data_IF_332265943224
#
_entry.id   IF_332265943224
#
_cell.length_a   1.000
_cell.length_b   1.000
_cell.length_c   1.000
_cell.angle_alpha   90.00
_cell.angle_beta   90.00
_cell.angle_gamma   90.00
#
_symmetry.space_group_name_H-M   'P 1'
#
loop_
_entity.id
_entity.type
_entity.pdbx_description
1 polymer ?
#
# COMPACT_ATOMS: atom_id res chain seq x y z
N UNK A 1 -15.54 -1.51 37.61
CA UNK A 1 -14.14 -1.85 37.18
C UNK A 1 -14.32 -2.79 35.55
N UNK A 2 -13.99 -1.72 35.35
CA UNK A 2 -13.51 -1.62 33.47
C UNK A 2 -12.05 -2.31 32.78
N UNK A 3 -12.01 -3.67 32.92
CA UNK A 3 -10.40 -3.78 32.75
C UNK A 3 -10.96 -4.62 31.01
N UNK A 4 -10.71 -3.95 29.65
CA UNK A 4 -10.58 -4.90 28.79
C UNK A 4 -9.19 -4.99 28.62
N UNK A 5 -8.78 -5.52 27.92
CA UNK A 5 -7.33 -5.70 27.82
C UNK A 5 -6.34 -4.43 26.78
N UNK A 6 -5.16 -4.26 26.77
CA UNK A 6 -4.57 -3.31 26.04
C UNK A 6 -5.15 -3.48 25.12
N UNK A 7 -4.82 -4.53 24.25
CA UNK A 7 -5.18 -5.09 23.03
C UNK A 7 -6.51 -4.21 22.88
N UNK A 8 -7.73 -4.07 23.11
CA UNK A 8 -8.66 -3.56 22.51
C UNK A 8 -8.88 -2.22 22.24
N UNK A 9 -8.14 -1.51 22.96
CA UNK A 9 -7.97 -0.42 23.08
C UNK A 9 -7.36 -0.10 21.92
N UNK A 10 -6.10 -0.76 21.32
CA UNK A 10 -5.75 -0.42 20.16
C UNK A 10 -6.35 -0.82 18.68
N UNK A 11 -7.27 -1.47 18.44
CA UNK A 11 -8.36 -2.25 18.07
C UNK A 11 -8.83 -0.74 17.54
N UNK A 12 -9.62 0.04 18.94
CA UNK A 12 -10.39 1.03 18.57
C UNK A 12 -9.70 2.23 17.71
N UNK A 13 -8.18 2.55 18.22
CA UNK A 13 -7.54 3.27 17.22
C UNK A 13 -7.22 3.02 15.88
N UNK A 14 -6.90 1.97 15.50
CA UNK A 14 -6.29 1.08 14.25
C UNK A 14 -7.71 1.15 13.71
N UNK A 15 -9.18 0.89 13.86
CA UNK A 15 -9.99 1.46 13.42
C UNK A 15 -10.51 2.88 12.83
N UNK A 16 -10.46 3.68 13.69
CA UNK A 16 -10.26 5.35 13.41
C UNK A 16 -9.66 5.35 12.54
N UNK A 17 -7.78 4.97 12.81
CA UNK A 17 -6.88 5.77 11.95
C UNK A 17 -6.75 5.20 10.27
N UNK A 18 -7.97 3.91 10.72
CA UNK A 18 -7.82 3.08 8.98
C UNK A 18 -8.89 4.03 8.48
N UNK A 19 -9.62 4.61 9.24
CA UNK A 19 -10.74 5.12 8.15
C UNK A 19 -10.44 7.04 8.09
N UNK A 20 -9.73 7.15 8.65
CA UNK A 20 -9.26 8.71 9.03
C UNK A 20 -9.35 9.71 7.79
N UNK A 21 -9.67 11.21 7.69
CA UNK A 21 -9.42 11.45 6.26
C UNK A 21 -8.16 11.79 6.28
N UNK A 22 -7.71 12.25 4.81
CA UNK A 22 -6.33 12.21 4.10
C UNK A 22 -5.94 14.11 3.92
N UNK A 23 -4.75 14.20 3.82
CA UNK A 23 -4.49 15.24 2.60
C UNK A 23 -5.40 15.27 1.64
N UNK A 24 -5.56 16.42 0.96
CA UNK A 24 -6.39 16.21 -0.64
C UNK A 24 -5.07 15.68 -1.80
N UNK A 25 -4.38 15.86 -1.50
CA UNK A 25 -2.69 15.95 -2.78
C UNK A 25 -1.77 15.54 -1.87
N UNK A 26 -1.21 14.36 -2.90
CA UNK A 26 0.20 13.90 -2.04
C UNK A 26 0.95 13.78 -3.55
N UNK A 27 1.66 14.77 -3.62
CA UNK A 27 3.31 14.77 -4.76
C UNK A 27 3.23 13.12 -5.46
N UNK A 28 3.65 12.06 -4.09
CA UNK A 28 4.54 10.67 -4.59
C UNK A 28 3.40 9.38 -3.61
N UNK A 29 3.18 8.95 -4.04
CA UNK A 29 2.38 7.62 -3.85
C UNK A 29 3.09 6.27 -3.96
N UNK A 30 3.41 5.18 -2.72
CA UNK A 30 4.47 4.51 -2.98
C UNK A 30 3.31 3.21 -2.40
N UNK A 31 3.22 2.33 -3.67
CA UNK A 31 2.74 0.56 -3.30
C UNK A 31 3.43 -0.13 -3.35
N UNK A 32 3.32 -0.50 -2.35
CA UNK A 32 4.28 -2.15 -1.81
C UNK A 32 3.63 -3.50 -1.32
N UNK A 33 4.38 -4.59 -1.26
CA UNK A 33 3.54 -5.51 -0.31
C UNK A 33 4.40 -6.21 -0.06
N UNK A 34 4.25 -6.38 1.88
CA UNK A 34 5.15 -6.99 2.62
C UNK A 34 4.66 -8.37 2.89
N UNK A 35 5.08 -9.85 2.57
CA UNK A 35 4.90 -10.76 2.93
C UNK A 35 5.21 -11.39 4.50
N UNK A 36 3.70 -11.68 5.20
CA UNK A 36 3.91 -12.41 6.15
C UNK A 36 3.42 -13.60 6.69
N UNK A 37 4.22 -14.04 7.63
CA UNK A 37 3.21 -15.69 8.07
C UNK A 37 2.20 -15.12 8.88
N UNK A 38 0.87 -15.36 8.52
CA UNK A 38 -0.40 -15.61 9.18
C UNK A 38 -0.72 -16.57 9.90
N UNK A 39 -1.10 -17.13 10.79
CA UNK A 39 -2.08 -18.63 11.16
C UNK A 39 -3.29 -18.12 11.15
N UNK A 40 -3.79 -18.64 10.55
CA UNK A 40 -5.70 -18.89 10.37
C UNK A 40 -5.85 -19.95 10.24
N UNK A 41 -6.23 -20.92 11.07
CA UNK A 41 -6.56 -22.32 11.32
C UNK A 41 -5.24 -22.84 10.73
N UNK A 42 -4.20 -22.63 9.58
CA UNK A 42 -3.34 -23.04 9.01
C UNK A 42 -2.32 -22.05 8.87
N UNK A 43 -0.77 -22.35 8.84
CA UNK A 43 0.22 -20.88 8.67
C UNK A 43 0.90 -20.45 7.37
N UNK A 44 0.19 -19.72 6.69
CA UNK A 44 0.30 -19.61 5.14
C UNK A 44 1.48 -17.82 5.30
N UNK A 45 2.18 -17.93 4.69
CA UNK A 45 2.39 -16.65 3.89
C UNK A 45 1.54 -15.69 2.67
N UNK A 46 0.91 -14.49 3.62
CA UNK A 46 0.22 -13.41 2.97
C UNK A 46 0.56 -12.32 2.60
N UNK A 47 0.39 -11.31 1.57
CA UNK A 47 0.76 -10.26 1.52
C UNK A 47 -0.12 -8.92 2.33
N UNK A 48 0.75 -8.21 2.63
CA UNK A 48 0.04 -7.20 3.26
C UNK A 48 0.06 -5.94 2.77
N UNK A 49 0.03 -5.41 2.03
CA UNK A 49 0.24 -4.24 1.04
C UNK A 49 -0.35 -2.55 1.43
N UNK A 50 0.87 -1.80 1.35
CA UNK A 50 0.95 -0.98 1.91
C UNK A 50 1.30 0.28 1.27
N UNK A 51 -0.06 1.79 1.50
CA UNK A 51 0.01 2.60 0.62
C UNK A 51 1.41 4.02 1.59
N UNK A 52 1.85 4.17 0.87
CA UNK A 52 2.79 5.28 1.78
C UNK A 52 2.92 6.86 0.83
N UNK A 53 1.89 7.59 1.40
CA UNK A 53 2.31 8.78 0.63
C UNK A 53 3.34 9.81 1.40
N UNK A 54 3.84 11.09 0.55
CA UNK A 54 4.85 11.95 0.66
C UNK A 54 3.62 13.13 0.90
N UNK A 55 3.65 13.73 1.86
CA UNK A 55 2.41 14.95 2.40
C UNK A 55 3.85 16.38 1.38
N UNK A 56 2.95 17.29 1.00
CA UNK A 56 3.08 18.42 0.24
C UNK A 56 4.03 19.48 1.36
N UNK A 57 4.29 18.89 2.82
CA UNK A 57 5.63 19.49 3.67
C UNK A 57 6.60 18.35 3.32
N UNK A 58 6.93 17.35 2.57
CA UNK A 58 7.72 16.37 2.62
C UNK A 58 7.67 14.93 3.06
N UNK A 59 6.73 15.33 4.47
CA UNK A 59 6.80 13.76 5.44
C UNK A 59 5.92 12.85 4.79
N UNK A 60 6.22 11.53 5.31
CA UNK A 60 5.75 10.75 5.10
C UNK A 60 4.58 10.26 5.87
N UNK A 61 3.71 9.53 5.29
CA UNK A 61 2.36 9.28 5.49
C UNK A 61 1.97 8.17 4.87
N UNK A 62 1.33 7.28 6.16
CA UNK A 62 1.21 5.90 6.07
C UNK A 62 -0.70 5.66 5.96
N UNK A 63 -0.97 5.99 4.77
CA UNK A 63 -2.07 6.11 4.30
C UNK A 63 -3.69 4.72 4.28
N UNK A 64 -2.44 3.45 4.12
CA UNK A 64 -3.31 2.24 5.04
C UNK A 64 -2.84 1.17 4.38
N UNK A 65 -3.13 -0.37 5.35
CA UNK A 65 -2.75 -1.49 4.91
C UNK A 65 -3.93 -2.10 4.87
N UNK A 66 -3.40 -3.27 3.90
CA UNK A 66 -4.42 -4.44 3.50
C UNK A 66 -4.08 -5.69 3.21
N UNK A 67 -4.48 -6.24 4.17
CA UNK A 67 -4.27 -7.72 4.15
C UNK A 67 -4.26 -8.53 2.71
N UNK A 68 -4.01 -8.91 1.83
CA UNK A 68 -4.60 -10.29 0.53
C UNK A 68 -4.45 -11.55 1.05
N UNK A 69 -5.50 -11.78 0.29
CA UNK A 69 -5.71 -13.53 0.25
C UNK A 69 -5.00 -13.99 -0.68
N UNK A 70 -3.94 -13.32 -1.94
CA UNK A 70 -3.05 -13.82 -2.88
C UNK A 70 -3.86 -13.55 -4.03
N UNK A 71 -4.74 -13.14 -4.24
CA UNK A 71 -5.85 -12.31 -5.38
C UNK A 71 -5.12 -11.29 -5.70
N UNK A 72 -4.07 -10.41 -6.45
CA UNK A 72 -3.62 -9.57 -6.45
C UNK A 72 -4.23 -8.61 -7.95
N UNK A 73 -5.82 -8.76 -8.46
CA UNK A 73 -6.65 -8.80 -9.22
C UNK A 73 -6.72 -7.32 -9.52
N UNK A 74 -7.03 -6.89 -10.14
CA UNK A 74 -7.11 -5.09 -10.83
C UNK A 74 -8.72 -4.50 -9.82
N UNK A 75 -9.59 -5.40 -9.55
CA UNK A 75 -10.66 -5.35 -9.28
C UNK A 75 -10.35 -4.93 -7.58
N UNK A 76 -9.45 -5.65 -7.10
CA UNK A 76 -8.70 -5.39 -5.37
C UNK A 76 -7.97 -3.80 -5.20
N UNK A 77 -7.25 -3.93 -6.50
CA UNK A 77 -6.68 -2.62 -6.27
C UNK A 77 -7.57 -1.17 -6.50
N UNK A 78 -8.57 -1.03 -7.58
CA UNK A 78 -9.68 -0.43 -7.49
C UNK A 78 -9.98 0.03 -6.41
N UNK A 79 -10.81 -1.29 -5.55
CA UNK A 79 -11.50 -0.96 -4.32
C UNK A 79 -10.27 -0.30 -3.30
N UNK A 80 -8.91 -0.89 -3.31
CA UNK A 80 -7.66 0.03 -2.51
C UNK A 80 -7.63 1.58 -2.72
N UNK A 81 -7.87 1.89 -3.86
CA UNK A 81 -7.43 3.50 -4.13
C UNK A 81 -9.07 4.41 -4.22
N UNK A 82 -9.76 3.57 -4.40
CA UNK A 82 -11.40 4.08 -4.44
C UNK A 82 -11.12 4.40 -2.99
N UNK A 83 -11.15 3.48 -1.75
CA UNK A 83 -11.04 3.77 -0.64
C UNK A 83 -10.11 5.26 -0.05
N UNK A 84 -8.86 5.35 -0.94
CA UNK A 84 -8.16 6.11 0.12
C UNK A 84 -8.93 7.47 -0.94
N UNK A 85 -9.20 7.27 -2.06
CA UNK A 85 -10.04 8.98 -2.60
C UNK A 85 -11.19 9.35 -1.74
N UNK A 86 -11.93 8.12 -1.55
CA UNK A 86 -12.68 8.72 -0.78
C UNK A 86 -12.74 9.15 0.51
N UNK A 87 -11.68 9.03 1.17
CA UNK A 87 -11.36 9.52 2.30
C UNK A 87 -10.59 10.74 2.08
N UNK A 88 -10.45 11.55 1.23
CA UNK A 88 -9.93 13.07 1.10
C UNK A 88 -9.04 13.07 -0.51
N UNK A 89 -8.28 12.16 -0.61
CA UNK A 89 -7.59 12.15 -1.61
C UNK A 89 -7.64 12.36 -3.15
N UNK A 90 -7.77 13.66 -3.48
CA UNK A 90 -8.44 14.26 -4.48
C UNK A 90 -7.31 14.24 -5.87
N UNK A 91 -6.00 14.21 -5.43
CA UNK A 91 -5.42 14.49 -6.79
C UNK A 91 -3.62 13.33 -6.24
N UNK A 92 -2.77 12.51 -6.81
CA UNK A 92 -1.76 12.05 -6.94
C UNK A 92 -0.99 12.44 -8.11
N UNK A 93 0.29 12.73 -7.97
CA UNK A 93 1.62 13.19 -8.95
C UNK A 93 1.92 12.36 -9.32
N UNK A 94 2.71 11.48 -8.93
CA UNK A 94 3.75 10.30 -9.44
C UNK A 94 2.98 9.05 -8.08
N UNK A 95 2.46 8.00 -8.73
CA UNK A 95 2.82 6.71 -8.38
C UNK A 95 3.73 5.68 -8.20
N UNK A 96 3.85 5.26 -7.01
CA UNK A 96 5.27 4.54 -7.71
C UNK A 96 4.98 3.05 -7.37
N UNK A 97 5.00 2.00 -7.92
CA UNK A 97 4.70 1.02 -7.59
C UNK A 97 5.47 -0.16 -8.07
N UNK A 98 5.72 -1.35 -7.21
CA UNK A 98 6.44 -2.67 -8.50
C UNK A 98 5.33 -2.95 -9.19
N UNK A 99 5.83 -3.90 -9.93
CA UNK A 99 4.98 -4.18 -11.44
C UNK A 99 3.88 -5.38 -11.45
N UNK A 100 3.16 -4.94 -10.17
CA UNK A 100 1.81 -5.89 -10.04
C UNK A 100 0.90 -5.29 -11.23
N UNK A 101 0.13 -6.56 -11.21
CA UNK A 101 -0.66 -6.55 -12.60
C UNK A 101 -2.20 -6.05 -12.44
N UNK A 102 -2.66 -4.77 -13.26
CA UNK A 102 -3.78 -4.00 -12.98
C UNK A 102 -3.50 -3.10 -11.92
N UNK A 103 -2.38 -2.88 -11.42
CA UNK A 103 -2.18 -1.58 -10.50
C UNK A 103 -2.03 -0.18 -11.00
N UNK A 104 -1.51 -0.60 -12.16
CA UNK A 104 -1.47 0.53 -13.09
C UNK A 104 -2.92 1.28 -13.62
N UNK A 105 -3.47 0.58 -14.12
CA UNK A 105 -4.98 0.40 -14.65
C UNK A 105 -5.35 1.43 -14.00
N UNK A 106 -5.65 0.54 -12.52
CA UNK A 106 -6.28 1.12 -11.24
C UNK A 106 -6.07 2.48 -11.17
N UNK A 107 -4.52 2.38 -11.24
CA UNK A 107 -4.14 4.02 -10.65
C UNK A 107 -4.89 5.08 -11.22
N UNK A 108 -4.38 4.75 -12.85
CA UNK A 108 -4.91 5.72 -13.73
C UNK A 108 -6.80 5.92 -14.15
N UNK A 109 -7.46 4.68 -13.69
CA UNK A 109 -8.57 4.67 -13.24
C UNK A 109 -9.38 5.99 -11.98
N UNK A 110 -8.34 5.47 -11.23
CA UNK A 110 -8.58 6.46 -9.87
C UNK A 110 -8.36 8.10 -9.99
N UNK A 111 -7.19 8.31 -10.72
CA UNK A 111 -6.62 9.48 -11.04
C UNK A 111 -5.91 9.55 -12.19
N UNK A 112 -6.64 9.92 -12.98
CA UNK A 112 -6.38 10.00 -14.67
C UNK A 112 -4.73 10.85 -15.10
N UNK A 113 -4.63 11.49 -14.04
CA UNK A 113 -3.10 12.43 -14.18
C UNK A 113 -2.36 11.95 -13.71
N UNK A 114 -2.63 11.14 -13.10
CA UNK A 114 -0.94 10.37 -12.24
C UNK A 114 -0.50 9.87 -13.09
N UNK A 115 1.22 10.03 -12.98
CA UNK A 115 2.43 9.49 -13.87
C UNK A 115 2.68 7.93 -13.04
N UNK A 116 2.31 6.97 -13.74
CA UNK A 116 2.55 5.76 -12.52
C UNK A 116 4.56 5.38 -13.19
N UNK A 117 5.31 4.99 -12.34
CA UNK A 117 6.57 4.97 -12.38
C UNK A 117 6.68 3.41 -11.71
N UNK A 118 7.71 2.43 -12.71
CA UNK A 118 8.17 1.39 -11.57
C UNK A 118 9.04 1.83 -10.54
N UNK A 119 8.93 0.97 -8.94
CA UNK A 119 9.51 1.24 -8.64
C UNK A 119 11.37 1.07 -8.74
N UNK A 120 12.50 1.76 -8.63
CA UNK A 120 14.15 1.65 -8.79
C UNK A 120 14.27 0.42 -7.89
N UNK A 121 13.63 0.45 -6.58
CA UNK A 121 14.62 -0.45 -5.68
C UNK A 121 13.97 -1.90 -6.45
N UNK A 122 12.68 -2.19 -6.56
CA UNK A 122 11.98 -3.29 -6.75
C UNK A 122 13.20 -3.72 -8.25
N UNK A 123 13.17 -2.72 -9.03
CA UNK A 123 13.97 -3.10 -10.25
C UNK A 123 15.38 -3.57 -10.12
N UNK A 124 16.02 -3.28 -9.04
CA UNK A 124 17.64 -3.35 -8.89
C UNK A 124 17.44 -4.97 -8.60
N UNK A 125 16.49 -4.70 -7.00
CA UNK A 125 16.92 -6.14 -6.50
C UNK A 125 15.84 -7.30 -7.26
N UNK A 126 15.26 -6.74 -8.52
CA UNK A 126 14.96 -7.82 -9.58
C UNK A 126 16.21 -8.28 -10.56
N UNK A 127 16.76 -7.45 -10.76
CA UNK A 127 17.84 -7.36 -11.20
C UNK A 127 18.71 -8.10 -10.44
N UNK A 128 19.64 -7.95 -9.11
CA UNK A 128 20.09 -8.81 -8.66
C UNK A 128 20.24 -9.79 -8.58
N UNK A 129 18.72 -10.45 -7.97
CA UNK A 129 18.18 -11.98 -8.25
C UNK A 129 18.74 -12.47 -9.28
N UNK A 130 19.21 -12.18 -10.51
CA UNK A 130 19.60 -12.79 -11.67
C UNK A 130 21.19 -12.58 -12.02
N UNK A 131 22.03 -11.52 -11.40
CA UNK A 131 22.99 -11.09 -11.59
C UNK A 131 23.88 -11.94 -10.39
N UNK A 132 24.88 -13.02 -10.64
CA UNK A 132 25.85 -13.81 -10.05
C UNK A 132 26.47 -13.45 -8.86
N UNK A 133 26.03 -13.50 -7.65
CA UNK A 133 26.88 -12.84 -6.39
C UNK A 133 28.73 -13.17 -6.78
N UNK A 134 28.93 -13.88 -7.92
CA UNK A 134 30.52 -14.42 -8.12
C UNK A 134 31.44 -13.54 -7.77
N UNK A 135 31.31 -12.30 -8.29
CA UNK A 135 32.16 -11.17 -8.50
C UNK A 135 32.24 -9.76 -6.89
N UNK A 136 31.55 -9.87 -6.36
CA UNK A 136 31.23 -8.90 -5.30
C UNK A 136 31.43 -9.79 -3.85
#
# INVERSE_FOLDING_TARGET
MQGGAPTDKVLAEMTEWSVRPLDPVYPVLFIDAIHVKIRDGQVANRPVYVAVGVTTAGERDILGLWAGDGGEGAKFWLAVLTEIKNRGVEDVCIAVCDGLKGLPEAITTVWPQTVVQTCLIHLLRNTFRYAARQYW
#
